data_IF_847846980695
#
_entry.id   IF_847846980695
#
_cell.length_a   1.000
_cell.length_b   1.000
_cell.length_c   1.000
_cell.angle_alpha   90.00
_cell.angle_beta   90.00
_cell.angle_gamma   90.00
#
_symmetry.space_group_name_H-M   'P 1'
#
loop_
_entity.id
_entity.type
_entity.pdbx_description
1 polymer ?
#
# COMPACT_ATOMS: atom_id res chain seq x y z
N UNK A 1 10.49 -0.30 -4.63
CA UNK A 1 10.01 0.50 -6.08
C UNK A 1 8.77 -0.32 -6.58
N UNK A 2 8.95 -1.67 -6.88
CA UNK A 2 7.50 -2.16 -7.47
C UNK A 2 6.06 -1.90 -6.65
N UNK A 3 6.03 -2.01 -5.17
CA UNK A 3 4.65 -1.77 -4.87
C UNK A 3 3.72 -0.19 -5.52
N UNK A 4 5.35 0.50 -4.99
CA UNK A 4 4.51 2.28 -5.39
C UNK A 4 3.78 1.78 -6.70
N UNK A 5 4.48 1.93 -7.87
CA UNK A 5 4.05 1.55 -9.41
C UNK A 5 2.74 0.87 -9.26
N UNK A 6 3.00 -0.27 -8.52
CA UNK A 6 1.73 -1.13 -9.04
C UNK A 6 0.64 -0.46 -8.25
N UNK A 7 0.68 0.38 -7.41
CA UNK A 7 -0.78 1.08 -6.79
C UNK A 7 -0.89 2.72 -7.87
N UNK A 8 0.05 2.93 -8.06
CA UNK A 8 -0.24 3.63 -9.69
C UNK A 8 -0.82 3.60 -10.62
N UNK A 9 -0.75 2.41 -11.24
CA UNK A 9 -1.27 1.77 -11.92
C UNK A 9 -2.44 1.23 -11.94
N UNK A 10 -2.90 0.46 -11.25
CA UNK A 10 -4.13 0.70 -10.17
C UNK A 10 -4.85 1.57 -10.03
N UNK A 11 -4.17 2.94 -10.22
CA UNK A 11 -5.12 4.33 -9.99
C UNK A 11 -4.98 4.59 -8.66
N UNK A 12 -4.63 3.84 -7.65
CA UNK A 12 -4.71 4.57 -6.17
C UNK A 12 -3.59 5.14 -5.65
N UNK A 13 -4.25 5.60 -4.63
CA UNK A 13 -2.48 6.57 -4.32
C UNK A 13 -1.94 5.87 -3.05
N UNK A 14 -0.86 6.38 -2.66
CA UNK A 14 0.07 5.60 -1.61
C UNK A 14 0.51 6.16 -1.02
N UNK A 15 0.73 5.45 0.64
CA UNK A 15 0.81 6.13 1.83
C UNK A 15 2.54 5.84 2.28
N UNK A 16 3.54 6.27 2.15
CA UNK A 16 4.49 5.49 2.84
C UNK A 16 4.40 5.08 3.70
N UNK A 17 4.45 3.94 4.64
CA UNK A 17 4.71 3.74 5.96
C UNK A 17 6.50 2.75 6.09
N UNK A 18 6.87 3.71 7.18
CA UNK A 18 8.00 3.05 7.64
C UNK A 18 7.90 1.98 8.82
N UNK A 19 8.69 0.39 8.58
CA UNK A 19 8.59 -0.24 9.37
C UNK A 19 8.94 0.38 10.70
N UNK A 20 10.08 1.21 10.78
CA UNK A 20 11.15 1.56 11.94
C UNK A 20 10.26 2.77 12.82
N UNK A 21 9.18 2.96 12.55
CA UNK A 21 8.09 4.05 13.05
C UNK A 21 7.40 2.84 14.14
N UNK A 22 7.18 4.04 15.49
CA UNK A 22 7.23 3.61 16.58
C UNK A 22 5.59 2.99 16.64
N UNK A 23 4.97 2.07 16.80
CA UNK A 23 3.54 1.18 16.93
C UNK A 23 2.57 2.10 16.91
N UNK A 24 2.63 3.24 17.89
CA UNK A 24 1.69 4.52 17.95
C UNK A 24 1.29 5.45 16.82
N UNK A 25 2.61 5.40 15.94
CA UNK A 25 2.71 6.84 14.79
C UNK A 25 2.22 5.55 13.98
N UNK A 26 2.49 4.47 13.18
CA UNK A 26 2.06 3.43 12.73
C UNK A 26 0.33 3.54 12.54
N UNK A 27 -0.12 2.96 13.65
CA UNK A 27 -1.47 3.06 14.29
C UNK A 27 -2.02 4.18 13.77
N UNK A 28 -1.69 6.00 13.67
CA UNK A 28 -2.33 7.01 13.67
C UNK A 28 -2.45 7.34 11.83
N UNK A 29 -1.06 6.46 11.49
CA UNK A 29 -1.74 7.65 9.85
C UNK A 29 -2.12 5.95 9.42
N UNK A 30 -2.02 5.04 9.66
CA UNK A 30 -2.99 3.65 8.98
C UNK A 30 -4.47 4.18 9.47
N UNK A 31 -4.80 4.96 10.52
CA UNK A 31 -5.59 5.25 10.65
C UNK A 31 -6.24 6.51 9.91
N UNK A 32 -6.20 7.40 9.97
CA UNK A 32 -6.16 9.01 9.43
C UNK A 32 -5.79 8.90 7.92
N UNK A 33 -4.81 7.84 7.35
CA UNK A 33 -4.85 7.84 6.19
C UNK A 33 -6.36 7.02 5.16
N UNK A 34 -6.75 6.74 6.25
CA UNK A 34 -7.89 5.95 5.57
C UNK A 34 -7.55 4.60 4.46
N UNK A 35 -6.53 4.11 5.08
CA UNK A 35 -6.13 2.97 3.87
C UNK A 35 -7.03 1.87 3.75
N UNK A 36 -7.20 1.39 2.89
CA UNK A 36 -7.99 0.02 3.19
C UNK A 36 -7.14 -1.12 2.58
N UNK A 37 -6.71 -0.79 2.17
CA UNK A 37 -5.26 -2.22 1.68
C UNK A 37 -3.96 -1.75 1.99
N UNK A 38 -3.34 -2.70 2.02
CA UNK A 38 -1.72 -2.58 3.06
C UNK A 38 -1.06 -3.73 2.06
N UNK A 39 0.01 -2.93 1.13
CA UNK A 39 1.32 -3.77 0.30
C UNK A 39 2.33 -4.18 1.26
N UNK A 40 2.63 -5.43 1.59
CA UNK A 40 3.42 -5.16 2.76
C UNK A 40 4.66 -6.52 2.37
N UNK A 41 5.38 -7.31 3.20
CA UNK A 41 5.81 -8.43 3.05
C UNK A 41 6.17 -9.01 4.27
N UNK A 42 5.44 -10.71 4.22
CA UNK A 42 5.44 -11.28 5.16
C UNK A 42 6.21 -11.46 6.76
N UNK A 43 7.60 -11.30 6.59
CA UNK A 43 8.31 -10.91 7.45
C UNK A 43 7.42 -9.68 8.60
N UNK A 44 6.67 -8.46 7.90
CA UNK A 44 6.83 -7.74 8.60
C UNK A 44 4.84 -7.64 9.50
N UNK A 45 4.83 -8.40 8.69
CA UNK A 45 3.26 -8.70 9.10
C UNK A 45 2.96 -9.24 10.63
N UNK A 46 3.73 -9.75 11.69
CA UNK A 46 3.92 -9.61 12.76
C UNK A 46 3.96 -8.21 13.88
N UNK A 47 5.00 -7.66 13.18
CA UNK A 47 5.18 -6.56 13.53
C UNK A 47 4.59 -5.20 13.84
N UNK A 48 3.58 -5.36 12.81
CA UNK A 48 2.52 -4.30 12.31
C UNK A 48 1.20 -3.86 13.07
N UNK A 49 0.97 -2.87 13.41
CA UNK A 49 0.00 -2.61 14.20
C UNK A 49 -1.46 -2.51 12.83
N UNK A 50 -1.76 -3.72 12.36
CA UNK A 50 -2.18 -3.40 11.12
C UNK A 50 -4.22 -4.06 12.02
N UNK A 51 -5.17 -2.71 11.45
CA UNK A 51 -6.17 -2.53 11.93
C UNK A 51 -7.26 -3.46 11.16
N UNK A 52 -8.01 -4.35 11.98
CA UNK A 52 -8.68 -5.58 11.56
C UNK A 52 -9.67 -5.23 10.04
N UNK A 53 -9.98 -3.79 9.23
CA UNK A 53 -10.59 -3.44 8.20
C UNK A 53 -9.24 -3.27 7.14
N UNK A 54 -8.19 -3.14 7.26
CA UNK A 54 -7.55 -3.20 6.17
C UNK A 54 -6.83 -4.37 5.75
N UNK A 55 -7.30 -4.60 4.00
CA UNK A 55 -6.61 -5.88 4.03
C UNK A 55 -5.25 -5.92 3.83
N UNK A 56 -4.49 -6.98 3.55
CA UNK A 56 -2.78 -7.12 3.70
C UNK A 56 -2.59 -7.89 2.55
N UNK A 57 -1.81 -7.62 1.44
CA UNK A 57 -0.91 -8.45 0.24
C UNK A 57 0.24 -8.32 0.78
N UNK A 58 0.96 -9.54 0.52
CA UNK A 58 2.66 -9.86 0.80
C UNK A 58 2.45 -9.68 -0.81
N UNK A 59 3.81 -8.64 -0.95
CA UNK A 59 4.59 -8.70 -2.36
C UNK A 59 5.26 -10.04 -2.52
N UNK A 60 6.09 -11.02 -2.29
CA UNK A 60 6.20 -11.78 -2.11
C UNK A 60 5.35 -13.04 -2.78
N UNK A 61 4.20 -13.25 -2.74
CA UNK A 61 3.12 -13.69 -3.46
C UNK A 61 3.53 -13.70 -5.11
N UNK A 62 3.55 -15.66 -5.47
CA UNK A 62 3.37 -15.15 -6.76
C UNK A 62 2.40 -14.94 -7.49
N UNK A 63 2.95 -14.26 -8.69
CA UNK A 63 2.40 -13.43 -9.46
C UNK A 63 2.23 -14.17 -11.47
N UNK A 64 3.17 -15.40 -11.29
CA UNK A 64 3.42 -15.71 -12.84
C UNK A 64 2.30 -16.16 -13.83
N UNK A 65 0.93 -16.21 -12.97
CA UNK A 65 -0.51 -16.77 -13.80
C UNK A 65 -1.35 -15.30 -14.04
N UNK A 66 -0.67 -14.02 -13.62
CA UNK A 66 -1.29 -12.89 -14.17
C UNK A 66 -0.76 -12.08 -15.29
N UNK A 67 -1.33 -10.96 -15.80
CA UNK A 67 -0.78 -10.78 -17.05
C UNK A 67 0.22 -9.87 -16.95
N UNK A 68 1.17 -9.26 -17.56
CA UNK A 68 2.53 -8.29 -17.78
C UNK A 68 2.16 -7.31 -18.41
N UNK A 69 0.66 -6.83 -19.25
CA UNK A 69 0.16 -5.91 -19.71
C UNK A 69 -0.07 -4.69 -18.68
N UNK A 70 -0.06 -3.76 -19.71
CA UNK A 70 -0.38 -2.55 -18.77
C UNK A 70 -1.83 -2.52 -18.77
N UNK A 71 -2.45 -2.36 -17.21
CA UNK A 71 -3.98 -2.25 -17.26
C UNK A 71 -4.72 -1.18 -17.67
N UNK A 72 -5.94 -1.25 -18.39
CA UNK A 72 -6.65 -0.17 -18.84
C UNK A 72 -6.63 1.14 -17.97
N UNK A 73 -5.73 2.70 -18.24
CA UNK A 73 -5.58 3.47 -17.55
C UNK A 73 -6.62 4.35 -16.94
N UNK A 74 -7.26 4.21 -16.06
CA UNK A 74 -8.64 4.90 -15.74
C UNK A 74 -8.44 5.91 -14.63
N UNK A 75 -6.83 6.50 -14.77
CA UNK A 75 -6.73 7.48 -14.41
C UNK A 75 -6.79 9.28 -14.50
N UNK A 76 -7.12 10.35 -13.85
CA UNK A 76 -6.76 11.82 -14.33
C UNK A 76 -5.83 12.44 -13.19
N UNK A 77 -5.14 13.24 -14.22
CA UNK A 77 -4.28 14.42 -13.46
C UNK A 77 -4.66 14.99 -12.17
N UNK A 78 -5.73 14.86 -11.86
CA UNK A 78 -6.42 15.14 -10.61
C UNK A 78 -6.60 14.32 -9.36
N UNK A 79 -6.13 12.95 -10.03
CA UNK A 79 -6.60 12.05 -8.77
C UNK A 79 -4.75 12.01 -8.08
N UNK A 80 -5.30 11.89 -6.60
CA UNK A 80 -3.88 11.79 -5.88
C UNK A 80 -3.05 10.39 -6.46
N UNK A 81 -2.04 10.85 -6.05
CA UNK A 81 -0.19 10.27 -6.18
C UNK A 81 -0.03 9.61 -5.04
N UNK A 82 -0.21 10.32 -4.35
CA UNK A 82 0.64 10.30 -2.91
C UNK A 82 -0.05 11.07 -1.95
N UNK A 83 -0.26 10.28 -0.19
CA UNK A 83 0.27 11.25 0.98
C UNK A 83 1.41 11.16 1.58
N UNK A 84 1.85 12.19 2.19
CA UNK A 84 2.89 12.05 2.79
C UNK A 84 3.06 12.62 4.47
N UNK A 85 3.61 12.20 5.59
CA UNK A 85 3.09 12.64 6.79
C UNK A 85 4.56 13.70 6.92
N UNK A 86 3.98 14.66 7.89
CA UNK A 86 5.40 15.51 7.97
C UNK A 86 5.21 14.91 9.50
#
# INVERSE_FOLDING_TARGET
MVGMLAILKAGGAYVPLDPDYPQDRLSFLMHDSGIELLLTQAHLLGHLPIPAHVQTLDLADALDSYSTENPVNQTSPDNLAYVIYT
#
